data_IF_169257449057
#
_entry.id   IF_169257449057
#
_cell.length_a   1.000
_cell.length_b   1.000
_cell.length_c   1.000
_cell.angle_alpha   90.00
_cell.angle_beta   90.00
_cell.angle_gamma   90.00
#
_symmetry.space_group_name_H-M   'P 1'
#
loop_
_entity.id
_entity.type
_entity.pdbx_description
1 polymer ?
#
# COMPACT_ATOMS: atom_id res chain seq x y z
N UNK A 1 17.46 0.22 -17.12
CA UNK A 1 16.23 -0.82 -16.64
C UNK A 1 15.84 -0.69 -15.73
N UNK A 2 14.65 -0.51 -15.72
CA UNK A 2 13.74 -0.67 -14.33
C UNK A 2 13.32 -2.12 -13.75
N UNK A 3 13.21 -2.02 -12.64
CA UNK A 3 12.42 -3.51 -12.29
C UNK A 3 11.07 -3.03 -11.73
N UNK A 4 9.95 -3.54 -12.56
CA UNK A 4 8.62 -2.82 -12.42
C UNK A 4 7.80 -4.15 -11.56
N UNK A 5 6.76 -3.58 -10.28
CA UNK A 5 6.55 -4.18 -9.48
C UNK A 5 4.65 -3.48 -9.39
N UNK A 6 3.33 -4.95 -9.25
CA UNK A 6 2.44 -4.24 -9.19
C UNK A 6 2.04 -3.98 -7.53
N UNK A 7 1.90 -3.11 -7.42
CA UNK A 7 1.66 -2.62 -6.10
C UNK A 7 -0.13 -2.57 -5.47
N UNK A 8 -0.37 -3.13 -4.25
CA UNK A 8 -2.09 -2.66 -4.06
C UNK A 8 -1.56 -2.50 -2.75
N UNK A 9 -2.45 -1.55 -2.75
CA UNK A 9 -2.28 -0.69 -1.30
C UNK A 9 -3.85 -0.68 -0.63
N UNK A 10 -4.09 -0.80 0.70
CA UNK A 10 -5.25 -0.86 1.22
C UNK A 10 -4.71 0.17 2.84
N UNK A 11 -5.07 1.23 2.71
CA UNK A 11 -4.96 2.43 3.76
C UNK A 11 -6.35 2.91 4.69
N UNK A 12 -6.31 2.61 5.66
CA UNK A 12 -7.36 2.45 6.79
C UNK A 12 -6.35 3.70 7.77
N UNK A 13 -7.96 4.99 7.43
CA UNK A 13 -7.68 5.42 8.52
C UNK A 13 -8.94 5.97 9.47
N UNK A 14 -8.37 6.07 10.83
CA UNK A 14 -10.00 6.45 11.72
C UNK A 14 -10.12 8.08 11.43
N UNK A 15 -11.09 8.12 10.25
CA UNK A 15 -11.05 9.73 10.05
C UNK A 15 -12.19 9.45 8.80
N UNK A 16 -13.21 10.18 9.05
CA UNK A 16 -14.20 10.41 7.89
C UNK A 16 -13.79 11.99 7.00
N UNK A 17 -12.74 12.39 7.38
CA UNK A 17 -12.12 13.80 6.58
C UNK A 17 -12.32 13.30 5.05
N UNK A 18 -13.27 14.12 4.60
CA UNK A 18 -13.12 13.59 2.89
C UNK A 18 -12.05 14.00 2.03
N UNK A 19 -10.85 14.86 2.50
CA UNK A 19 -9.73 15.44 1.88
C UNK A 19 -9.04 13.88 2.04
N UNK A 20 -8.86 12.89 2.82
CA UNK A 20 -7.82 11.98 2.78
C UNK A 20 -7.38 11.49 1.45
N UNK A 21 -8.98 11.07 0.65
CA UNK A 21 -7.91 10.21 -0.66
C UNK A 21 -7.24 11.35 -1.33
N UNK A 22 -7.73 12.64 -1.40
CA UNK A 22 -6.68 13.80 -2.23
C UNK A 22 -5.39 13.80 -1.78
N UNK A 23 -5.18 13.77 -0.41
CA UNK A 23 -3.58 13.62 0.29
C UNK A 23 -3.02 12.50 -0.05
N UNK A 24 -3.74 11.28 -0.15
CA UNK A 24 -3.15 9.89 -0.50
C UNK A 24 -2.86 9.75 -1.62
N UNK A 25 -3.57 10.43 -3.02
CA UNK A 25 -3.46 10.58 -4.42
C UNK A 25 -1.83 11.67 -4.43
N UNK A 26 -2.06 12.16 -4.07
CA UNK A 26 -0.81 13.76 -3.47
C UNK A 26 0.50 13.11 -3.35
N UNK A 27 0.24 12.04 -2.35
CA UNK A 27 1.26 11.45 -1.43
C UNK A 27 1.92 10.39 -2.87
N UNK A 28 1.13 9.72 -4.02
CA UNK A 28 1.45 9.10 -5.05
C UNK A 28 2.25 10.03 -6.12
N UNK A 29 1.60 11.30 -6.53
CA UNK A 29 2.32 11.86 -7.06
C UNK A 29 3.77 12.56 -6.27
N UNK A 30 4.04 12.58 -5.20
CA UNK A 30 5.10 12.90 -4.69
C UNK A 30 6.39 12.58 -4.96
N UNK A 31 5.77 11.13 -5.04
CA UNK A 31 7.00 10.13 -5.77
C UNK A 31 6.69 9.73 -6.77
N UNK A 32 6.18 10.66 -7.78
CA UNK A 32 5.95 10.25 -9.13
C UNK A 32 5.59 8.63 -10.11
N UNK A 33 4.33 8.18 -8.74
CA UNK A 33 3.80 6.52 -9.04
C UNK A 33 2.41 7.35 -9.45
N UNK A 34 1.81 6.56 -10.24
CA UNK A 34 0.43 6.79 -11.05
C UNK A 34 -0.31 5.31 -10.51
N UNK A 35 -1.48 5.43 -9.68
CA UNK A 35 -1.97 4.45 -9.09
C UNK A 35 -3.19 4.49 -9.77
N UNK A 36 -4.10 3.53 -10.02
CA UNK A 36 -6.05 3.64 -9.68
C UNK A 36 -6.50 3.85 -8.13
N UNK A 37 -7.32 4.48 -7.98
CA UNK A 37 -7.61 4.79 -6.73
C UNK A 37 -9.21 4.82 -6.56
N UNK A 38 -9.87 4.16 -4.90
CA UNK A 38 -10.79 3.67 -4.78
C UNK A 38 -10.80 4.23 -3.11
N UNK A 39 -12.09 4.90 -3.23
CA UNK A 39 -12.36 5.08 -1.38
C UNK A 39 -13.47 5.00 -1.36
N UNK A 40 -13.50 4.81 0.42
CA UNK A 40 -14.76 4.50 0.81
C UNK A 40 -14.51 4.95 2.44
N UNK A 41 -16.33 5.26 2.85
CA UNK A 41 -15.92 6.03 4.08
C UNK A 41 -17.31 4.93 4.24
N UNK A 42 -16.99 4.68 5.48
CA UNK A 42 -18.20 3.76 6.43
C UNK A 42 -17.72 4.52 7.94
N UNK A 43 -18.90 4.42 8.62
CA UNK A 43 -18.89 4.67 10.07
C UNK A 43 -18.09 5.76 10.65
N UNK A 44 -16.69 5.59 10.99
CA UNK A 44 -15.64 6.46 11.25
C UNK A 44 -14.58 6.32 10.81
N UNK A 45 -14.52 5.41 9.72
CA UNK A 45 -13.29 5.06 8.89
C UNK A 45 -13.51 5.57 7.36
N UNK A 46 -12.27 6.05 6.92
CA UNK A 46 -11.84 6.00 5.63
C UNK A 46 -10.85 5.45 5.16
N UNK A 47 -11.38 4.06 3.78
CA UNK A 47 -10.54 2.88 3.22
C UNK A 47 -9.98 3.90 2.10
N UNK A 48 -8.74 3.87 1.92
CA UNK A 48 -8.55 4.19 0.03
C UNK A 48 -7.45 2.86 -0.07
N UNK A 49 -7.99 2.30 -1.43
CA UNK A 49 -7.57 0.80 -1.84
C UNK A 49 -6.74 1.76 -3.24
N UNK A 50 -5.20 0.89 -3.35
CA UNK A 50 -4.78 1.96 -4.70
C UNK A 50 -3.93 0.69 -5.36
N UNK A 51 -3.92 0.62 -6.46
CA UNK A 51 -3.30 -0.59 -7.39
C UNK A 51 -2.81 0.15 -8.69
N UNK A 52 -1.12 -0.20 -8.73
CA UNK A 52 -1.03 0.07 -10.09
C UNK A 52 0.67 -0.74 -10.49
N UNK A 53 1.05 -0.50 -11.70
CA UNK A 53 2.49 -1.17 -12.07
C UNK A 53 3.66 -0.07 -12.20
N UNK A 54 4.32 0.00 -11.48
CA UNK A 54 5.62 1.02 -11.80
C UNK A 54 6.94 0.42 -11.14
N UNK A 55 7.92 1.49 -11.50
CA UNK A 55 9.26 1.07 -11.49
C UNK A 55 9.30 0.63 -9.59
N UNK A 56 9.77 0.12 -8.95
CA UNK A 56 9.93 -0.63 -7.52
C UNK A 56 11.22 0.21 -6.97
N UNK A 57 11.26 1.25 -6.44
CA UNK A 57 12.31 1.69 -5.03
C UNK A 57 11.73 1.68 -3.87
N UNK A 58 13.06 0.20 -3.12
CA UNK A 58 12.73 0.26 -1.85
C UNK A 58 12.56 1.90 -1.17
N UNK A 59 13.56 2.44 -1.42
CA UNK A 59 13.29 4.17 -0.99
C UNK A 59 12.65 4.87 -0.86
N UNK A 60 12.08 4.78 -2.43
CA UNK A 60 10.66 5.35 -2.66
C UNK A 60 9.53 5.33 -1.43
N UNK A 61 9.58 3.85 -1.87
CA UNK A 61 8.38 3.05 -1.05
C UNK A 61 8.35 3.70 0.23
N UNK A 62 9.56 3.35 1.09
CA UNK A 62 9.57 3.96 2.28
C UNK A 62 9.25 5.31 2.66
N UNK A 63 9.58 6.45 1.59
CA UNK A 63 8.88 7.49 1.74
C UNK A 63 7.44 7.58 1.50
N UNK A 64 7.24 7.26 0.58
CA UNK A 64 5.84 7.29 0.40
C UNK A 64 4.85 6.35 2.17
N UNK A 65 5.12 5.40 2.50
CA UNK A 65 4.64 4.99 3.38
C UNK A 65 4.79 5.64 4.44
N UNK A 66 5.84 6.77 4.87
CA UNK A 66 5.91 7.78 5.52
C UNK A 66 5.17 8.79 5.63
N UNK A 67 5.23 9.12 3.80
CA UNK A 67 3.75 10.54 3.93
C UNK A 67 2.13 10.09 4.18
N UNK A 68 1.91 8.50 4.11
CA UNK A 68 0.78 7.94 4.08
C UNK A 68 0.39 7.65 5.55
N UNK A 69 1.62 8.02 6.49
CA UNK A 69 1.12 7.64 7.69
C UNK A 69 0.97 9.13 8.45
N UNK A 70 1.50 10.13 8.20
CA UNK A 70 1.50 11.27 8.07
C UNK A 70 -0.15 12.07 7.85
N UNK A 71 -0.78 11.44 7.32
CA UNK A 71 -2.66 11.99 7.22
C UNK A 71 -3.48 12.44 7.52
N UNK A 72 -3.48 10.49 8.18
CA UNK A 72 -4.61 10.89 9.46
C UNK A 72 -4.07 9.74 10.27
N UNK A 73 -4.93 9.23 11.35
CA UNK A 73 -4.47 8.14 12.49
C UNK A 73 -4.66 6.52 11.41
N UNK A 74 -3.69 6.51 11.10
CA UNK A 74 -3.62 5.50 10.43
C UNK A 74 -3.88 3.76 11.33
N UNK A 75 -4.68 2.80 10.50
CA UNK A 75 -4.94 1.71 11.11
C UNK A 75 -3.79 0.52 10.98
N UNK A 76 -3.90 -0.44 11.70
CA UNK A 76 -2.97 -1.66 11.84
C UNK A 76 -3.46 -2.35 10.63
N UNK A 77 -4.45 -2.79 10.09
CA UNK A 77 -4.91 -3.37 8.80
C UNK A 77 -4.71 -3.27 7.72
N UNK A 78 -3.60 -1.74 7.36
CA UNK A 78 -3.31 -1.09 6.65
C UNK A 78 -2.06 -2.02 6.00
N UNK A 79 -1.67 -1.96 4.61
CA UNK A 79 -0.94 -2.79 3.65
C UNK A 79 -0.54 -2.17 2.53
N UNK A 80 0.24 -2.57 2.24
CA UNK A 80 1.41 -2.31 0.88
C UNK A 80 1.93 -3.65 0.10
N UNK A 81 1.03 -4.06 -0.64
CA UNK A 81 1.84 -5.30 -1.21
C UNK A 81 2.45 -5.27 -2.66
N UNK A 82 3.22 -6.06 -3.02
CA UNK A 82 3.92 -5.99 -4.09
C UNK A 82 3.99 -7.38 -4.67
N UNK A 83 4.15 -8.01 -6.11
CA UNK A 83 4.75 -8.28 -7.22
C UNK A 83 5.23 -8.14 -7.85
N UNK A 84 6.56 -8.21 -8.14
CA UNK A 84 7.45 -7.99 -8.98
C UNK A 84 7.31 -8.69 -10.45
N UNK A 85 8.25 -7.84 -11.43
CA UNK A 85 8.05 -8.66 -12.39
C UNK A 85 8.48 -10.45 -12.72
N UNK A 86 9.42 -10.56 -11.67
CA UNK A 86 10.13 -11.59 -11.65
C UNK A 86 8.99 -12.87 -10.32
N UNK A 87 7.85 -12.35 -10.30
CA UNK A 87 7.22 -13.18 -9.23
C UNK A 87 7.82 -13.24 -8.11
N UNK A 88 8.69 -12.42 -7.70
CA UNK A 88 8.78 -12.40 -6.34
C UNK A 88 7.98 -11.34 -5.50
N UNK A 89 7.77 -11.70 -4.29
CA UNK A 89 6.30 -10.98 -3.93
C UNK A 89 6.95 -10.52 -2.39
N UNK A 90 6.55 -9.10 -2.03
CA UNK A 90 6.86 -8.92 -0.60
C UNK A 90 5.64 -7.50 -0.26
N UNK A 91 6.07 -7.53 0.60
CA UNK A 91 4.80 -5.97 1.23
C UNK A 91 4.89 -5.74 2.68
N UNK A 92 4.65 -4.49 2.62
CA UNK A 92 4.80 -3.70 4.00
C UNK A 92 3.38 -3.74 4.71
N UNK A 93 3.60 -3.85 6.42
CA UNK A 93 2.29 -3.80 6.85
C UNK A 93 2.79 -3.18 8.09
N UNK A 94 1.32 -2.06 8.63
CA UNK A 94 1.54 -1.15 9.54
C UNK A 94 0.99 -1.73 10.86
N UNK A 95 1.74 -1.83 11.66
CA UNK A 95 1.67 -3.16 12.93
C UNK A 95 2.70 -2.00 14.07
N UNK A 96 1.93 -2.18 15.37
CA UNK A 96 2.94 -1.71 16.04
C UNK A 96 2.82 -0.28 16.26
N UNK A 97 2.69 0.56 15.68
CA UNK A 97 2.72 1.65 15.17
C UNK A 97 3.88 2.63 13.93
N UNK A 98 4.00 1.36 13.49
CA UNK A 98 4.90 1.26 12.25
C UNK A 98 5.14 0.36 11.32
N UNK A 99 5.83 0.57 10.01
CA UNK A 99 5.00 0.01 8.85
C UNK A 99 6.75 -1.06 9.23
N UNK A 100 6.04 -2.19 8.69
CA UNK A 100 6.95 -3.55 8.85
C UNK A 100 7.39 -4.33 7.31
N UNK A 101 8.33 -4.40 6.85
CA UNK A 101 8.97 -4.92 5.37
C UNK A 101 8.63 -6.54 5.74
N UNK A 102 7.78 -7.40 5.25
CA UNK A 102 8.04 -8.91 5.19
C UNK A 102 8.19 -9.42 3.85
N UNK A 103 8.84 -10.39 3.54
CA UNK A 103 9.16 -11.09 2.29
C UNK A 103 8.30 -12.21 2.20
N UNK A 104 7.58 -12.28 1.10
CA UNK A 104 6.34 -13.21 0.85
C UNK A 104 7.01 -14.33 -0.34
N UNK A 105 6.40 -15.36 0.43
CA UNK A 105 5.92 -16.68 -1.10
C UNK A 105 5.02 -16.69 -1.33
N UNK A 106 4.68 -16.95 -2.39
CA UNK A 106 3.44 -17.28 -2.90
C UNK A 106 3.19 -18.71 -2.57
N UNK A 107 2.79 -19.26 -1.67
CA UNK A 107 2.22 -20.41 -0.61
C UNK A 107 1.41 -21.06 -1.90
N UNK A 108 1.36 -22.03 -2.74
CA UNK A 108 0.43 -22.66 -3.28
C UNK A 108 0.29 -24.44 -2.41
N UNK A 109 0.97 -24.53 -1.63
CA UNK A 109 0.94 -25.88 -1.11
C UNK A 109 -0.16 -26.29 -0.56
N UNK A 110 -0.91 -25.07 0.42
CA UNK A 110 -1.83 -25.55 0.58
C UNK A 110 -3.10 -25.85 -0.30
N UNK A 111 -2.97 -25.62 -1.51
CA UNK A 111 -3.84 -26.06 -2.38
C UNK A 111 -3.43 -27.75 -2.79
N UNK A 112 -3.11 -27.77 -1.99
CA UNK A 112 -2.88 -29.01 -2.83
C UNK A 112 -3.87 -30.10 -2.51
N UNK A 113 -3.62 -29.51 -2.88
CA UNK A 113 -4.98 -30.73 -3.21
C UNK A 113 -5.12 -31.56 -2.78
N UNK A 114 -4.83 -32.01 -3.22
CA UNK A 114 -5.07 -32.87 -3.08
C UNK A 114 -5.76 -33.29 -2.86
#
# INVERSE_FOLDING_TARGET
MSYYANGELKVVYLSTDKSILDKVEKAFLHINQRYDFECDILDYTTTVEAWGNEPYSRTVTKKLLDLLSGIAQIQECSSLEFCGEDRTYWRYIFEGGRWKEQSGKLVYEDCEVN
#
